data_IF_383254382034
#
_entry.id   IF_383254382034
#
_cell.length_a   1.000
_cell.length_b   1.000
_cell.length_c   1.000
_cell.angle_alpha   90.00
_cell.angle_beta   90.00
_cell.angle_gamma   90.00
#
_symmetry.space_group_name_H-M   'P 1'
#
loop_
_entity.id
_entity.type
_entity.pdbx_description
1 polymer ?
#
# COMPACT_ATOMS: atom_id res chain seq x y z
N UNK A 1 1.95 -2.23 22.08
CA UNK A 1 1.48 -0.34 22.69
C UNK A 1 2.85 0.09 22.79
N UNK A 2 2.95 1.06 21.79
CA UNK A 2 4.09 2.02 22.60
C UNK A 2 3.95 3.02 22.80
N UNK A 3 4.22 3.10 24.08
CA UNK A 3 4.86 3.87 25.54
C UNK A 3 4.30 5.31 24.96
N UNK A 4 2.92 5.31 25.29
CA UNK A 4 1.85 6.82 25.14
C UNK A 4 1.85 7.64 26.44
N UNK A 5 3.98 7.68 26.95
CA UNK A 5 4.05 8.19 28.00
C UNK A 5 5.70 8.72 28.17
N UNK A 6 5.92 9.36 26.74
CA UNK A 6 7.29 10.18 26.89
C UNK A 6 5.81 11.18 27.91
N UNK A 7 5.95 11.66 28.77
CA UNK A 7 5.81 12.42 29.45
C UNK A 7 5.57 13.32 29.05
N UNK A 8 4.73 14.83 28.49
CA UNK A 8 4.60 15.66 27.86
C UNK A 8 4.69 16.96 28.52
N UNK A 9 6.35 16.93 29.00
CA UNK A 9 7.08 18.05 29.51
C UNK A 9 7.44 18.91 29.24
N UNK A 10 7.06 18.61 27.46
CA UNK A 10 7.26 19.99 27.06
C UNK A 10 6.06 21.10 26.49
N UNK A 11 4.77 20.52 27.24
CA UNK A 11 3.55 20.95 26.96
C UNK A 11 2.98 21.21 27.97
N UNK A 12 3.22 21.29 29.23
CA UNK A 12 2.60 21.82 30.42
C UNK A 12 3.86 22.45 31.24
N UNK A 13 3.65 23.19 32.72
CA UNK A 13 4.67 23.51 33.24
C UNK A 13 5.18 22.37 34.26
N UNK A 14 6.58 22.26 34.53
CA UNK A 14 7.26 21.54 35.74
C UNK A 14 6.74 21.98 36.67
N UNK A 15 6.77 20.97 37.91
CA UNK A 15 7.21 21.79 39.08
C UNK A 15 7.70 23.15 39.21
N UNK A 16 7.95 24.01 39.88
CA UNK A 16 8.56 25.31 40.24
C UNK A 16 8.92 25.95 39.45
N UNK A 17 8.36 25.27 37.52
CA UNK A 17 8.21 26.73 36.73
C UNK A 17 7.21 27.62 36.74
N UNK A 18 7.64 28.70 36.62
CA UNK A 18 6.23 29.81 36.67
C UNK A 18 5.38 29.60 35.45
N UNK A 19 4.56 30.06 35.70
CA UNK A 19 3.53 30.46 34.10
C UNK A 19 4.37 31.77 33.46
N UNK A 20 4.85 32.53 33.63
CA UNK A 20 5.71 32.96 32.59
C UNK A 20 6.82 32.65 31.92
N UNK A 21 7.68 31.97 33.28
CA UNK A 21 8.86 30.98 32.55
C UNK A 21 8.45 29.74 31.41
N UNK A 22 6.85 29.23 31.75
CA UNK A 22 6.30 28.44 30.96
C UNK A 22 6.17 29.00 29.39
N UNK A 23 5.43 29.70 29.70
CA UNK A 23 5.32 30.99 28.52
C UNK A 23 6.24 31.26 27.85
N UNK A 24 7.25 31.65 28.28
CA UNK A 24 8.64 31.99 27.40
C UNK A 24 9.77 30.14 26.92
N UNK A 25 9.33 29.37 27.36
CA UNK A 25 9.51 28.73 26.88
C UNK A 25 9.29 27.85 25.42
N UNK A 26 7.30 28.28 25.53
CA UNK A 26 6.63 28.00 24.76
C UNK A 26 7.22 28.48 23.33
N UNK A 27 7.67 30.03 23.44
CA UNK A 27 8.04 30.91 22.63
C UNK A 27 9.34 29.96 22.20
N UNK A 28 10.22 29.67 22.48
CA UNK A 28 11.24 29.36 22.58
C UNK A 28 11.03 27.85 22.02
N UNK A 29 10.83 27.08 22.49
CA UNK A 29 10.16 26.14 21.84
C UNK A 29 9.69 26.10 20.36
N UNK A 30 8.75 27.05 19.86
CA UNK A 30 7.79 27.52 18.48
C UNK A 30 8.76 27.81 17.53
N UNK A 31 9.66 28.36 18.10
CA UNK A 31 10.91 28.76 17.07
C UNK A 31 11.74 28.06 16.40
N UNK A 32 11.55 26.69 16.79
CA UNK A 32 11.87 25.55 15.89
C UNK A 32 13.30 25.27 15.79
N UNK A 33 13.94 25.14 14.85
CA UNK A 33 15.89 24.92 14.34
C UNK A 33 16.36 26.44 14.66
N UNK A 34 15.65 26.80 14.41
CA UNK A 34 16.58 28.41 14.21
C UNK A 34 16.77 29.00 15.96
N UNK A 35 15.71 27.96 17.19
CA UNK A 35 15.89 28.77 18.13
C UNK A 35 16.97 29.17 18.60
N UNK A 36 17.37 30.46 19.46
CA UNK A 36 18.03 30.84 20.29
C UNK A 36 17.54 31.89 21.35
N UNK A 37 18.02 31.96 22.66
CA UNK A 37 17.29 32.51 23.57
C UNK A 37 16.94 34.48 23.28
N UNK A 38 18.34 34.43 22.43
CA UNK A 38 18.50 35.70 21.66
C UNK A 38 17.32 36.51 20.93
N UNK A 39 16.90 35.19 19.83
CA UNK A 39 15.98 35.49 18.52
C UNK A 39 14.76 35.44 19.47
N UNK A 40 14.75 34.84 20.50
CA UNK A 40 13.26 34.83 21.18
C UNK A 40 12.98 35.97 22.00
N UNK A 41 13.86 36.95 22.63
CA UNK A 41 13.87 38.39 23.09
C UNK A 41 14.27 39.17 22.11
N UNK A 42 14.27 39.04 21.05
CA UNK A 42 14.75 40.17 19.83
C UNK A 42 12.98 39.94 19.26
N UNK A 43 12.24 39.44 19.03
CA UNK A 43 11.17 38.96 18.26
C UNK A 43 9.93 39.31 18.87
N UNK A 44 10.18 39.38 20.57
CA UNK A 44 9.07 39.62 21.25
C UNK A 44 9.08 41.58 21.92
N UNK A 45 10.63 41.82 21.17
CA UNK A 45 10.59 43.03 21.65
C UNK A 45 11.62 43.19 23.27
N UNK A 46 12.04 42.40 23.62
CA UNK A 46 13.09 42.20 24.98
C UNK A 46 14.46 42.75 25.10
N UNK A 47 14.66 43.64 26.04
CA UNK A 47 16.00 43.82 25.77
C UNK A 47 17.21 43.08 26.30
N UNK A 48 18.29 43.15 26.15
CA UNK A 48 19.29 42.20 26.28
C UNK A 48 19.02 42.03 27.89
N UNK A 49 19.17 42.70 28.81
CA UNK A 49 19.22 42.36 30.17
C UNK A 49 17.90 41.53 30.68
N UNK A 50 16.83 40.94 29.72
CA UNK A 50 15.68 39.83 29.52
C UNK A 50 16.56 38.68 29.23
N UNK A 51 17.74 38.82 28.14
CA UNK A 51 17.84 37.75 28.15
C UNK A 51 18.87 36.54 28.83
N UNK A 52 19.70 37.26 29.93
CA UNK A 52 19.89 36.87 31.64
C UNK A 52 18.90 35.68 32.28
N UNK A 53 17.36 36.51 32.05
CA UNK A 53 16.26 36.24 32.99
C UNK A 53 16.31 34.55 32.33
N UNK A 54 15.56 34.66 30.75
CA UNK A 54 15.54 33.34 29.65
C UNK A 54 16.52 32.55 30.12
N UNK A 55 18.46 32.56 30.43
CA UNK A 55 18.73 31.91 30.64
C UNK A 55 18.90 31.00 31.60
N UNK A 56 18.43 31.96 32.65
CA UNK A 56 18.43 31.43 34.27
C UNK A 56 17.08 30.03 34.07
N UNK A 57 16.02 30.85 33.16
CA UNK A 57 14.70 29.69 33.09
C UNK A 57 14.96 28.57 32.17
N UNK A 58 15.97 28.66 30.88
CA UNK A 58 16.17 27.76 30.28
C UNK A 58 17.67 26.74 30.58
N UNK A 59 18.10 27.18 31.76
CA UNK A 59 18.65 26.19 32.24
C UNK A 59 17.98 25.60 33.53
N UNK A 60 17.12 26.07 34.24
CA UNK A 60 17.05 25.47 35.65
C UNK A 60 15.60 24.81 35.56
N UNK A 61 14.87 25.40 34.22
CA UNK A 61 13.93 23.98 33.23
C UNK A 61 14.58 23.71 32.36
N UNK A 62 15.44 22.91 32.04
CA UNK A 62 15.96 22.04 31.23
C UNK A 62 15.09 22.49 29.31
N UNK A 63 14.96 23.57 29.19
CA UNK A 63 14.47 23.98 27.98
C UNK A 63 14.90 23.05 26.82
N UNK A 64 16.14 22.78 26.66
CA UNK A 64 16.78 22.67 25.42
C UNK A 64 16.61 20.96 25.24
N UNK A 65 16.17 20.34 26.79
CA UNK A 65 16.27 18.75 26.93
C UNK A 65 14.87 18.59 26.18
N UNK A 66 14.01 19.71 27.17
CA UNK A 66 12.34 19.54 26.47
C UNK A 66 11.96 19.84 25.40
N UNK A 67 12.27 21.11 24.12
CA UNK A 67 12.72 21.04 23.22
C UNK A 67 12.87 20.12 21.96
N UNK A 68 13.95 19.38 22.55
CA UNK A 68 14.48 18.15 21.86
C UNK A 68 13.22 16.93 22.14
N UNK A 69 12.99 16.79 22.94
CA UNK A 69 12.06 15.49 22.88
C UNK A 69 10.60 15.86 22.46
N UNK A 70 10.16 17.30 22.17
CA UNK A 70 9.40 18.23 21.04
C UNK A 70 9.49 17.49 19.83
N UNK A 71 10.57 17.98 19.48
CA UNK A 71 10.98 18.34 18.06
C UNK A 71 10.68 16.25 17.59
N UNK A 72 11.71 15.65 18.71
CA UNK A 72 11.58 14.00 18.44
C UNK A 72 10.00 13.92 18.59
N UNK A 73 9.00 14.14 19.32
CA UNK A 73 7.52 13.69 18.91
C UNK A 73 7.33 14.60 17.82
N UNK A 74 7.41 15.58 17.23
CA UNK A 74 6.79 16.17 15.72
C UNK A 74 7.45 14.81 14.69
N UNK A 75 8.57 15.20 14.65
CA UNK A 75 9.34 13.91 13.74
C UNK A 75 8.60 12.57 13.58
N UNK A 76 7.63 11.92 14.88
CA UNK A 76 7.59 10.67 15.09
C UNK A 76 6.17 11.03 13.93
N UNK A 77 5.33 11.91 14.60
CA UNK A 77 3.95 12.32 14.13
C UNK A 77 4.23 12.82 12.59
N UNK A 78 5.29 13.17 11.72
CA UNK A 78 5.27 13.18 10.55
C UNK A 78 5.65 12.41 10.00
N UNK A 79 6.22 11.46 10.66
CA UNK A 79 6.64 10.09 9.74
C UNK A 79 5.44 9.27 9.57
N UNK A 80 4.90 8.63 10.43
CA UNK A 80 3.33 8.35 10.98
C UNK A 80 2.14 8.64 9.91
N UNK A 81 2.10 10.12 9.51
CA UNK A 81 1.30 10.15 8.52
C UNK A 81 2.10 10.53 7.32
N UNK A 82 3.32 10.25 6.98
CA UNK A 82 3.66 10.11 5.65
C UNK A 82 3.36 8.24 5.00
N UNK A 83 3.90 7.71 6.78
CA UNK A 83 3.50 6.15 6.11
C UNK A 83 2.06 5.98 5.81
N UNK A 84 1.08 6.39 6.53
CA UNK A 84 -0.18 6.77 6.61
C UNK A 84 -0.68 7.00 4.42
N UNK A 85 0.00 7.75 4.42
CA UNK A 85 -0.33 8.52 3.09
C UNK A 85 0.14 7.24 1.81
N UNK A 86 1.57 6.62 2.21
CA UNK A 86 1.66 5.93 1.45
C UNK A 86 1.03 4.39 1.53
N UNK A 87 0.83 3.82 2.67
CA UNK A 87 -0.08 2.67 2.88
C UNK A 87 -1.09 3.27 1.62
N UNK A 88 -2.20 3.92 1.72
CA UNK A 88 -3.28 4.35 1.43
C UNK A 88 -2.63 4.72 -0.31
N UNK A 89 -1.85 4.90 -0.71
CA UNK A 89 -1.84 5.17 -1.87
C UNK A 89 -1.12 3.85 -2.97
N UNK A 90 -0.32 3.16 -2.04
CA UNK A 90 -0.34 1.55 -2.49
C UNK A 90 -1.26 0.77 -2.70
N UNK A 91 -2.24 0.67 -1.74
CA UNK A 91 -3.71 0.22 -1.72
C UNK A 91 -4.56 0.82 -3.08
N UNK A 92 -4.41 1.80 -3.12
CA UNK A 92 -5.51 2.71 -4.41
C UNK A 92 -4.95 2.07 -5.42
N UNK A 93 -3.54 1.85 -5.62
CA UNK A 93 -2.67 1.61 -6.73
C UNK A 93 -3.12 0.37 -7.11
N UNK A 94 -3.15 -0.59 -5.71
CA UNK A 94 -3.36 -2.13 -5.98
C UNK A 94 -4.15 -2.04 -6.67
N UNK A 95 -5.60 -1.82 -6.09
CA UNK A 95 -7.06 -1.68 -6.27
C UNK A 95 -7.16 -1.36 -7.88
N UNK A 96 -6.42 -0.42 -8.36
CA UNK A 96 -6.57 -0.13 -10.01
C UNK A 96 -5.71 -1.00 -10.79
N UNK A 97 -4.69 -1.45 -10.23
CA UNK A 97 -4.42 -3.03 -11.20
C UNK A 97 -4.89 -3.89 -11.37
N UNK A 98 -5.61 -4.04 -9.80
CA UNK A 98 -6.73 -5.53 -9.69
C UNK A 98 -7.73 -5.06 -10.35
N UNK A 99 -8.39 -4.01 -10.68
CA UNK A 99 -9.56 -3.64 -11.65
C UNK A 99 -8.98 -3.87 -13.14
N UNK A 100 -7.86 -3.49 -13.85
CA UNK A 100 -7.11 -3.43 -15.00
C UNK A 100 -6.81 -4.67 -15.03
N UNK A 101 -6.20 -5.85 -14.54
CA UNK A 101 -5.99 -6.84 -14.78
C UNK A 101 -7.79 -7.88 -14.84
N UNK A 102 -8.58 -7.80 -13.91
CA UNK A 102 -9.97 -7.87 -13.97
C UNK A 102 -10.17 -7.89 -15.70
N UNK A 103 -10.65 -6.50 -15.85
CA UNK A 103 -10.90 -5.88 -17.53
C UNK A 103 -9.89 -6.52 -18.89
N UNK A 104 -8.82 -6.60 -18.54
CA UNK A 104 -8.15 -7.41 -19.23
C UNK A 104 -8.67 -8.85 -19.58
N UNK A 105 -8.74 -9.43 -18.21
CA UNK A 105 -9.11 -11.34 -18.60
C UNK A 105 -10.37 -11.22 -19.36
N UNK A 106 -11.43 -10.54 -18.93
CA UNK A 106 -12.73 -10.60 -19.31
C UNK A 106 -12.45 -10.05 -20.90
N UNK A 107 -11.24 -9.48 -21.29
CA UNK A 107 -11.75 -9.06 -22.67
C UNK A 107 -11.01 -10.72 -23.27
N UNK A 108 -9.89 -10.76 -22.95
CA UNK A 108 -9.40 -12.62 -23.43
C UNK A 108 -10.24 -13.54 -23.31
N UNK A 109 -11.01 -13.74 -22.10
CA UNK A 109 -12.22 -14.68 -22.11
C UNK A 109 -13.24 -14.68 -23.08
N UNK A 110 -13.24 -12.82 -23.62
CA UNK A 110 -14.74 -12.98 -24.58
C UNK A 110 -14.21 -12.83 -26.28
N UNK A 111 -12.57 -13.02 -26.28
CA UNK A 111 -12.09 -13.17 -27.53
C UNK A 111 -11.64 -14.55 -27.43
N UNK A 112 -11.02 -15.09 -26.68
CA UNK A 112 -11.05 -16.78 -26.68
C UNK A 112 -12.53 -17.36 -26.79
N UNK A 113 -14.04 -16.95 -26.84
CA UNK A 113 -15.02 -17.37 -27.27
C UNK A 113 -15.47 -16.95 -28.62
N UNK A 114 -14.68 -15.90 -29.01
CA UNK A 114 -14.73 -16.02 -30.04
C UNK A 114 -13.93 -16.81 -31.31
N UNK A 115 -12.99 -17.08 -30.93
CA UNK A 115 -11.88 -17.66 -31.66
C UNK A 115 -12.36 -19.47 -31.95
N UNK A 116 -13.13 -19.63 -30.60
CA UNK A 116 -13.39 -20.85 -30.84
C UNK A 116 -15.01 -20.91 -31.22
N UNK A 117 -15.71 -20.15 -31.32
CA UNK A 117 -16.78 -19.41 -32.33
C UNK A 117 -16.44 -19.89 -33.42
N UNK A 118 -15.56 -19.31 -33.83
CA UNK A 118 -15.30 -18.96 -35.33
C UNK A 118 -14.46 -20.20 -35.84
N UNK A 119 -14.02 -20.88 -35.28
CA UNK A 119 -13.40 -22.04 -35.65
C UNK A 119 -14.56 -23.26 -35.79
N UNK A 120 -15.47 -23.03 -34.63
CA UNK A 120 -16.69 -24.12 -34.97
C UNK A 120 -17.33 -23.70 -36.39
N UNK A 121 -17.54 -22.75 -36.22
CA UNK A 121 -18.28 -22.02 -37.90
C UNK A 121 -17.20 -22.95 -39.03
N UNK A 122 -16.18 -22.06 -39.07
CA UNK A 122 -14.93 -23.43 -40.14
C UNK A 122 -15.01 -24.48 -40.59
N UNK A 123 -14.72 -25.36 -39.20
CA UNK A 123 -15.26 -26.58 -39.40
C UNK A 123 -16.58 -27.14 -39.75
N UNK A 124 -17.54 -26.92 -40.05
CA UNK A 124 -19.39 -26.54 -40.07
C UNK A 124 -19.23 -26.71 -41.82
N UNK A 125 -18.91 -25.81 -42.48
CA UNK A 125 -18.73 -25.65 -43.95
C UNK A 125 -17.68 -27.09 -44.15
N UNK A 126 -18.86 -26.83 -45.07
CA UNK A 126 -17.90 -28.53 -46.43
C UNK A 126 -16.99 -27.82 -47.76
N UNK A 127 -16.19 -29.27 -47.77
CA UNK A 127 -15.20 -29.26 -48.17
C UNK A 127 -14.82 -28.46 -49.60
N UNK A 128 -15.91 -28.70 -50.37
CA UNK A 128 -16.25 -28.05 -51.75
C UNK A 128 -16.24 -26.94 -51.68
N UNK A 129 -16.50 -26.07 -50.97
CA UNK A 129 -16.85 -24.20 -50.92
C UNK A 129 -15.78 -23.63 -50.35
N UNK A 130 -14.59 -24.26 -50.02
CA UNK A 130 -13.78 -23.14 -49.16
C UNK A 130 -13.21 -22.50 -49.23
N UNK A 131 -13.59 -21.66 -48.68
CA UNK A 131 -12.84 -19.64 -47.96
C UNK A 131 -11.24 -20.34 -46.84
N UNK A 132 -11.94 -21.16 -46.57
CA UNK A 132 -10.55 -21.13 -45.51
C UNK A 132 -9.70 -22.56 -45.27
N UNK A 133 -9.43 -22.84 -44.64
CA UNK A 133 -8.38 -24.17 -44.54
C UNK A 133 -8.52 -25.16 -43.31
N UNK A 134 -8.44 -26.02 -42.89
CA UNK A 134 -8.29 -26.53 -41.59
C UNK A 134 -7.39 -26.05 -40.25
N UNK A 135 -6.04 -25.63 -41.01
CA UNK A 135 -4.79 -24.99 -40.42
C UNK A 135 -5.38 -23.53 -39.86
N UNK A 136 -6.24 -23.09 -40.92
CA UNK A 136 -6.61 -21.97 -40.17
C UNK A 136 -7.80 -21.94 -39.08
N UNK A 137 -8.69 -22.62 -38.47
CA UNK A 137 -9.42 -23.52 -37.80
C UNK A 137 -8.88 -23.88 -36.56
N UNK A 138 -7.73 -24.54 -36.92
CA UNK A 138 -6.83 -25.13 -35.64
C UNK A 138 -5.97 -24.07 -35.13
N UNK A 139 -5.29 -22.98 -36.31
CA UNK A 139 -4.74 -21.77 -35.31
C UNK A 139 -5.61 -20.54 -34.47
N UNK A 140 -6.87 -20.96 -35.13
CA UNK A 140 -8.18 -20.28 -34.36
C UNK A 140 -8.11 -20.82 -32.94
N UNK A 141 -8.43 -22.06 -32.90
CA UNK A 141 -8.85 -23.01 -31.42
C UNK A 141 -7.47 -22.70 -30.62
N UNK A 142 -6.08 -22.98 -31.03
CA UNK A 142 -4.83 -23.01 -29.89
C UNK A 142 -5.08 -21.77 -29.69
N UNK A 143 -5.34 -20.15 -30.44
CA UNK A 143 -5.33 -19.22 -30.27
C UNK A 143 -6.39 -18.75 -28.80
N UNK A 144 -7.37 -19.53 -29.26
CA UNK A 144 -8.55 -19.09 -28.50
C UNK A 144 -8.44 -20.38 -26.81
N UNK A 145 -7.81 -21.37 -26.89
CA UNK A 145 -7.27 -22.06 -25.96
C UNK A 145 -6.18 -21.14 -24.81
N UNK A 146 -5.32 -20.63 -25.81
CA UNK A 146 -4.01 -19.88 -25.29
C UNK A 146 -5.06 -18.30 -24.08
N UNK A 147 -5.76 -17.65 -25.02
CA UNK A 147 -6.91 -16.92 -23.86
C UNK A 147 -7.26 -17.39 -23.12
N UNK A 148 -7.89 -18.43 -23.31
CA UNK A 148 -8.80 -18.69 -22.04
C UNK A 148 -7.97 -19.24 -20.84
N UNK A 149 -6.75 -19.97 -21.04
CA UNK A 149 -6.03 -20.76 -20.14
C UNK A 149 -5.20 -18.88 -19.38
N UNK A 150 -5.11 -18.44 -20.12
CA UNK A 150 -4.87 -16.86 -19.70
C UNK A 150 -5.66 -15.59 -18.78
N UNK A 151 -6.59 -16.05 -19.07
CA UNK A 151 -7.68 -15.60 -18.69
C UNK A 151 -8.58 -15.78 -17.45
N UNK A 152 -8.26 -17.09 -17.28
CA UNK A 152 -8.54 -18.09 -16.23
C UNK A 152 -8.04 -18.39 -15.16
N UNK A 153 -6.55 -17.67 -15.63
CA UNK A 153 -4.74 -17.88 -14.34
C UNK A 153 -5.07 -19.95 -14.54
N UNK A 154 -5.56 -20.49 -15.30
CA UNK A 154 -4.92 -21.72 -15.33
C UNK A 154 -3.94 -21.80 -15.82
N UNK A 155 -2.83 -21.49 -15.15
CA UNK A 155 -1.13 -22.21 -15.50
C UNK A 155 -1.34 -23.77 -15.45
N UNK A 156 -1.56 -24.36 -16.70
CA UNK A 156 -1.22 -25.93 -16.82
C UNK A 156 -1.64 -26.62 -15.27
N UNK A 157 -3.24 -27.02 -15.64
CA UNK A 157 -3.84 -27.35 -14.60
C UNK A 157 -2.44 -28.93 -14.10
N UNK A 158 -2.34 -28.84 -13.48
CA UNK A 158 -1.15 -30.09 -12.45
C UNK A 158 -2.05 -31.66 -13.01
N UNK A 159 -1.53 -31.99 -13.76
CA UNK A 159 -1.76 -33.54 -14.21
C UNK A 159 -2.47 -34.04 -12.66
N UNK A 160 -2.12 -34.15 -11.70
CA UNK A 160 -2.22 -34.51 -10.29
C UNK A 160 -3.94 -33.75 -9.86
N UNK A 161 -3.68 -32.39 -10.43
CA UNK A 161 -4.70 -32.20 -9.86
C UNK A 161 -5.77 -31.92 -11.02
N UNK A 162 -5.78 -31.96 -12.17
CA UNK A 162 -7.00 -32.54 -13.30
C UNK A 162 -6.92 -34.09 -12.74
N UNK A 163 -6.67 -35.11 -12.32
CA UNK A 163 -6.78 -36.57 -12.11
C UNK A 163 -7.24 -36.20 -10.92
N UNK A 164 -7.92 -35.74 -9.64
CA UNK A 164 -8.09 -35.75 -8.47
C UNK A 164 -9.33 -34.91 -9.52
N UNK A 165 -9.58 -33.68 -9.78
CA UNK A 165 -10.82 -33.32 -10.29
C UNK A 165 -11.99 -34.18 -11.15
N UNK A 166 -11.02 -34.80 -11.87
CA UNK A 166 -12.13 -36.19 -12.71
C UNK A 166 -12.61 -37.25 -11.93
N UNK A 167 -11.51 -37.34 -10.88
CA UNK A 167 -11.69 -38.72 -9.99
C UNK A 167 -12.99 -38.26 -8.68
N UNK A 168 -13.01 -36.82 -8.30
CA UNK A 168 -14.08 -35.93 -7.51
C UNK A 168 -15.44 -36.12 -8.75
N UNK A 169 -15.68 -36.05 -9.83
CA UNK A 169 -16.28 -35.76 -10.52
C UNK A 169 -17.13 -37.41 -11.29
N UNK A 170 -16.47 -38.55 -10.63
CA UNK A 170 -16.38 -39.88 -10.81
C UNK A 170 -16.84 -40.13 -12.76
N UNK A 171 -15.60 -39.36 -13.35
CA UNK A 171 -15.35 -39.60 -14.39
C UNK A 171 -14.26 -40.91 -14.67
N UNK A 172 -13.48 -40.97 -13.87
CA UNK A 172 -12.53 -42.04 -13.80
C UNK A 172 -12.76 -43.18 -13.37
N UNK A 173 -12.40 -44.15 -13.74
CA UNK A 173 -12.84 -45.74 -13.01
C UNK A 173 -12.61 -45.79 -11.61
N UNK A 174 -13.50 -46.84 -11.00
CA UNK A 174 -13.84 -46.91 -9.54
C UNK A 174 -12.05 -47.18 -8.65
N UNK A 175 -11.21 -47.95 -9.78
CA UNK A 175 -10.22 -48.89 -8.56
C UNK A 175 -9.04 -47.54 -8.84
N UNK A 176 -9.18 -46.48 -9.65
CA UNK A 176 -8.42 -45.07 -9.86
C UNK A 176 -8.61 -44.14 -8.92
N UNK A 177 -9.64 -44.18 -8.71
CA UNK A 177 -10.62 -43.11 -7.94
C UNK A 177 -10.43 -43.82 -6.46
N UNK A 178 -10.20 -44.30 -5.77
CA UNK A 178 -10.19 -45.27 -4.86
C UNK A 178 -8.55 -44.98 -4.43
N UNK A 179 -7.75 -45.20 -5.40
CA UNK A 179 -5.73 -45.09 -5.00
C UNK A 179 -5.66 -43.59 -4.78
N UNK A 180 -6.43 -42.30 -5.40
CA UNK A 180 -6.31 -40.94 -5.16
C UNK A 180 -7.04 -40.82 -3.74
N UNK A 181 -7.54 -40.93 -2.72
CA UNK A 181 -8.04 -40.48 -1.71
C UNK A 181 -7.02 -41.18 -0.26
#
# INVERSE_FOLDING_TARGET
MANDNLDKIFDRPIPGETAKAFEWFCRYRDLGGERTLVKVAELYGKETAYIQQLQKWSCKHHWVSRTLSFDQYRNQILLDEQDRIEIERARLSSQQWNQRQKELREEEWEMSRLLLAKAREMLSYSLDERRWTFRDAAAMIQLGMELAKSATEITEMDVLTAIKTLADADILPGEVCERLK
#
